data_IF_446001617934
#
_entry.id   IF_446001617934
#
_cell.length_a   1.000
_cell.length_b   1.000
_cell.length_c   1.000
_cell.angle_alpha   90.00
_cell.angle_beta   90.00
_cell.angle_gamma   90.00
#
_symmetry.space_group_name_H-M   'P 1'
#
loop_
_entity.id
_entity.type
_entity.pdbx_description
1 polymer ?
#
# COMPACT_ATOMS: atom_id res chain seq x y z
N UNK A 1 -36.71 -49.20 41.40
CA UNK A 1 -37.16 -47.64 41.87
C UNK A 1 -36.00 -47.09 41.28
N UNK A 2 -36.29 -46.13 40.23
CA UNK A 2 -35.48 -44.47 39.75
C UNK A 2 -33.79 -44.53 40.23
N UNK A 3 -33.04 -44.16 38.92
CA UNK A 3 -33.09 -43.57 37.81
C UNK A 3 -31.86 -43.38 37.06
N UNK A 4 -32.13 -43.15 35.61
CA UNK A 4 -31.58 -42.94 34.79
C UNK A 4 -30.67 -41.45 35.15
N UNK A 5 -29.29 -41.59 34.89
CA UNK A 5 -28.04 -40.54 34.66
C UNK A 5 -28.16 -39.83 33.49
N UNK A 6 -28.69 -38.92 32.78
CA UNK A 6 -29.10 -38.45 31.48
C UNK A 6 -26.84 -37.80 30.91
N UNK A 7 -25.99 -38.27 30.22
CA UNK A 7 -25.04 -37.79 29.77
C UNK A 7 -25.49 -36.47 29.37
N UNK A 8 -24.92 -35.37 29.65
CA UNK A 8 -24.85 -34.12 29.19
C UNK A 8 -24.06 -33.48 28.68
N UNK A 9 -23.61 -33.55 26.96
CA UNK A 9 -22.47 -33.10 26.79
C UNK A 9 -22.55 -32.00 26.58
N UNK A 10 -21.61 -31.00 27.25
CA UNK A 10 -21.47 -29.61 27.25
C UNK A 10 -20.99 -29.40 25.94
N UNK A 11 -21.35 -28.89 24.91
CA UNK A 11 -20.93 -27.79 23.99
C UNK A 11 -20.57 -26.41 24.70
N UNK A 12 -19.22 -26.53 25.00
CA UNK A 12 -18.40 -24.90 24.91
C UNK A 12 -18.35 -24.23 23.67
N UNK A 13 -19.63 -23.30 23.33
CA UNK A 13 -19.92 -22.59 22.48
C UNK A 13 -18.74 -21.48 22.71
N UNK A 14 -17.57 -21.47 22.04
CA UNK A 14 -16.16 -20.27 22.30
C UNK A 14 -16.95 -19.56 21.09
N UNK A 15 -17.57 -17.96 21.48
CA UNK A 15 -17.83 -17.31 20.50
C UNK A 15 -17.52 -15.80 21.70
N UNK A 16 -16.60 -15.52 21.62
CA UNK A 16 -16.56 -13.77 22.38
C UNK A 16 -14.98 -13.89 22.21
N UNK A 17 -14.38 -13.74 21.15
CA UNK A 17 -12.72 -13.12 21.11
C UNK A 17 -12.40 -11.90 20.24
N UNK A 18 -13.01 -11.85 19.33
CA UNK A 18 -12.92 -10.97 18.13
C UNK A 18 -13.00 -9.47 18.88
N UNK A 19 -14.13 -9.16 19.74
CA UNK A 19 -14.48 -8.07 20.10
C UNK A 19 -13.43 -7.30 21.01
N UNK A 20 -12.21 -8.11 21.93
CA UNK A 20 -11.41 -7.59 22.50
C UNK A 20 -10.36 -7.44 22.02
N UNK A 21 -9.96 -8.24 21.43
CA UNK A 21 -8.66 -7.68 20.49
C UNK A 21 -8.93 -6.81 19.86
N UNK A 22 -10.18 -6.08 18.77
CA UNK A 22 -9.88 -4.89 18.17
C UNK A 22 -10.23 -3.65 19.28
N UNK A 23 -10.24 -3.38 20.56
CA UNK A 23 -10.21 -2.78 21.34
C UNK A 23 -8.75 -2.44 21.88
N UNK A 24 -8.24 -3.46 21.97
CA UNK A 24 -6.67 -3.52 22.32
C UNK A 24 -5.62 -2.82 21.05
N UNK A 25 -6.19 -3.27 20.07
CA UNK A 25 -5.60 -2.96 18.42
C UNK A 25 -5.59 -1.45 18.64
N UNK A 26 -6.74 -1.18 18.74
CA UNK A 26 -7.19 0.69 18.95
C UNK A 26 -6.73 1.64 19.69
N UNK A 27 -6.08 1.33 20.95
CA UNK A 27 -5.36 1.94 21.58
C UNK A 27 -3.73 2.07 21.30
N UNK A 28 -3.26 1.83 20.33
CA UNK A 28 -1.47 1.46 20.05
C UNK A 28 -1.48 2.14 18.77
N UNK A 29 -2.90 2.34 17.85
CA UNK A 29 -2.45 2.68 16.44
C UNK A 29 -1.89 4.12 16.60
N UNK A 30 -0.93 4.74 15.81
CA UNK A 30 0.14 6.21 15.54
C UNK A 30 -1.07 6.77 15.46
N UNK A 31 -0.55 7.94 16.24
CA UNK A 31 -1.35 9.12 16.52
C UNK A 31 -1.37 10.33 15.13
N UNK A 32 0.21 9.77 14.35
CA UNK A 32 0.35 10.49 13.50
C UNK A 32 -0.39 10.31 12.39
N UNK A 33 -1.22 8.98 12.16
CA UNK A 33 -1.59 8.44 10.94
C UNK A 33 -3.38 8.57 10.79
N UNK A 34 -3.63 9.21 11.99
CA UNK A 34 -5.22 9.93 12.35
C UNK A 34 -5.41 10.52 11.41
N UNK A 35 -6.85 10.62 10.71
CA UNK A 35 -7.49 11.25 9.57
C UNK A 35 -7.24 11.19 8.58
N UNK A 36 -5.82 10.45 8.55
CA UNK A 36 -5.56 9.94 7.19
C UNK A 36 -5.46 8.52 7.25
N UNK A 37 -5.46 7.71 7.99
CA UNK A 37 -5.82 5.93 7.83
C UNK A 37 -6.11 6.15 9.19
N UNK A 38 -6.66 4.18 8.93
CA UNK A 38 -7.27 3.23 10.32
C UNK A 38 -7.08 1.96 10.15
N UNK A 39 -6.88 1.30 11.20
CA UNK A 39 -6.70 0.24 11.42
C UNK A 39 -7.93 -0.62 10.35
N UNK A 40 -7.12 -1.83 10.02
CA UNK A 40 -8.32 -3.49 9.00
C UNK A 40 -9.25 -3.53 10.56
N UNK A 41 -10.39 -3.42 10.82
CA UNK A 41 -11.34 -3.94 11.59
C UNK A 41 -12.39 -5.58 10.77
N UNK A 42 -11.98 -5.32 9.45
CA UNK A 42 -12.77 -6.06 8.49
C UNK A 42 -12.61 -7.03 8.09
N UNK A 43 -12.90 -8.51 7.67
CA UNK A 43 -12.02 -8.92 6.51
C UNK A 43 -11.91 -8.24 5.08
N UNK A 44 -12.99 -8.20 4.83
CA UNK A 44 -13.34 -7.44 3.52
C UNK A 44 -13.26 -5.77 3.46
N UNK A 45 -13.09 -5.38 2.52
CA UNK A 45 -13.77 -3.91 1.78
C UNK A 45 -14.64 -4.21 0.71
N UNK A 46 -15.15 -3.12 0.05
CA UNK A 46 -15.50 -2.72 -1.21
C UNK A 46 -14.89 -1.10 -1.85
N UNK A 47 -14.53 -1.34 -2.86
CA UNK A 47 -14.12 0.18 -3.09
C UNK A 47 -15.28 0.93 -2.56
N UNK A 48 -15.12 2.67 -2.72
CA UNK A 48 -15.54 3.56 -2.21
C UNK A 48 -16.45 4.23 -3.59
N UNK A 49 -17.60 4.56 -3.27
CA UNK A 49 -18.95 5.06 -3.93
C UNK A 49 -18.28 5.33 -5.42
N UNK A 50 -16.80 6.00 -5.80
CA UNK A 50 -16.56 6.46 -6.74
C UNK A 50 -15.15 5.34 -7.49
N UNK A 51 -15.55 4.08 -6.80
CA UNK A 51 -14.71 3.06 -7.06
C UNK A 51 -13.12 3.03 -6.94
N UNK A 52 -12.98 3.87 -5.91
CA UNK A 52 -11.39 3.90 -5.42
C UNK A 52 -11.08 2.73 -4.81
N UNK A 53 -10.05 2.15 -4.27
CA UNK A 53 -9.57 1.09 -3.38
C UNK A 53 -8.62 1.82 -2.73
N UNK A 54 -9.28 1.47 -1.23
CA UNK A 54 -8.62 2.33 -0.02
C UNK A 54 -7.88 1.82 0.98
N UNK A 55 -7.99 -0.02 0.95
CA UNK A 55 -7.67 -0.88 1.17
C UNK A 55 -6.61 -1.05 1.33
N UNK A 56 -5.15 -1.15 1.90
CA UNK A 56 -3.62 -1.72 0.98
C UNK A 56 -2.72 -2.02 2.51
N UNK A 57 -2.28 -2.95 1.96
CA UNK A 57 -1.01 -3.68 2.48
C UNK A 57 0.51 -2.40 1.90
N UNK A 58 0.94 -1.17 2.75
CA UNK A 58 1.54 -0.94 2.44
C UNK A 58 3.14 -0.92 4.01
N UNK A 59 4.30 -0.82 2.85
CA UNK A 59 5.42 -1.26 3.35
C UNK A 59 6.06 0.38 3.75
N UNK A 60 7.10 -0.01 4.89
CA UNK A 60 7.82 1.75 5.42
C UNK A 60 8.37 1.90 4.39
N UNK A 61 8.96 3.36 4.36
CA UNK A 61 9.59 3.76 2.78
C UNK A 61 11.20 3.23 2.84
N UNK A 62 11.51 2.59 1.58
CA UNK A 62 12.74 2.60 1.47
C UNK A 62 13.84 3.71 0.69
N UNK A 63 14.76 3.89 2.00
CA UNK A 63 15.50 5.31 1.36
C UNK A 63 16.04 4.98 -0.21
N UNK A 64 16.05 5.90 -0.94
CA UNK A 64 16.49 6.22 -2.50
C UNK A 64 16.25 7.55 -2.22
N UNK A 65 17.81 8.44 -2.16
CA UNK A 65 18.23 9.95 -1.71
C UNK A 65 17.83 10.29 -3.02
N UNK A 66 16.50 10.78 -3.49
CA UNK A 66 16.77 11.76 -4.92
C UNK A 66 16.40 13.79 -4.40
N UNK A 67 17.57 14.40 -4.36
CA UNK A 67 17.99 15.51 -4.04
C UNK A 67 16.61 16.65 -4.94
N UNK A 68 16.16 16.56 -6.36
CA UNK A 68 15.18 16.82 -6.87
C UNK A 68 14.19 15.20 -7.59
N UNK A 69 13.64 16.02 -8.71
CA UNK A 69 12.63 15.38 -9.67
C UNK A 69 12.73 15.06 -10.90
N UNK A 70 14.12 16.09 -11.34
CA UNK A 70 14.30 15.84 -12.77
C UNK A 70 14.91 14.40 -13.39
N UNK A 71 15.73 13.85 -12.32
CA UNK A 71 16.01 12.75 -12.75
C UNK A 71 14.83 11.22 -12.85
N UNK A 72 13.84 11.61 -12.59
CA UNK A 72 12.64 10.24 -12.76
C UNK A 72 12.08 10.72 -14.39
N UNK A 73 13.01 9.89 -15.00
CA UNK A 73 13.03 9.35 -16.61
C UNK A 73 11.83 7.69 -16.75
N UNK A 74 11.80 7.23 -17.34
CA UNK A 74 11.26 6.42 -17.70
C UNK A 74 12.03 4.96 -17.28
N UNK A 75 13.57 4.70 -17.80
CA UNK A 75 14.44 4.30 -17.36
C UNK A 75 14.87 4.24 -15.76
N UNK A 76 15.12 5.05 -15.57
CA UNK A 76 15.35 5.80 -13.87
C UNK A 76 14.33 5.33 -13.02
N UNK A 77 13.15 5.72 -13.12
CA UNK A 77 12.06 5.07 -12.77
C UNK A 77 11.75 3.42 -12.71
N UNK A 78 11.76 2.73 -14.20
CA UNK A 78 11.94 1.68 -13.93
C UNK A 78 12.87 1.32 -13.00
N UNK A 79 14.06 1.08 -13.60
CA UNK A 79 15.44 0.28 -12.82
C UNK A 79 15.03 0.74 -11.53
N UNK A 80 14.51 1.85 -10.64
CA UNK A 80 14.20 1.56 -9.05
C UNK A 80 13.49 0.72 -9.05
N UNK A 81 12.00 0.23 -9.60
CA UNK A 81 10.93 -0.09 -8.91
C UNK A 81 11.41 -1.31 -9.31
N UNK A 82 11.81 -1.89 -10.48
CA UNK A 82 12.01 -3.04 -10.83
C UNK A 82 13.57 -3.88 -10.05
N UNK A 83 14.40 -3.03 -8.78
CA UNK A 83 15.25 -3.67 -8.19
C UNK A 83 14.96 -4.23 -7.17
N UNK A 84 15.39 -5.34 -7.06
CA UNK A 84 14.69 -6.47 -5.86
C UNK A 84 15.77 -6.03 -4.65
N UNK A 85 14.89 -5.03 -4.00
CA UNK A 85 15.09 -4.14 -2.22
C UNK A 85 15.51 -5.85 -1.62
N UNK A 86 14.82 -6.54 -1.53
CA UNK A 86 14.17 -7.80 -0.75
C UNK A 86 14.11 -9.08 -1.49
N UNK A 87 13.91 -10.22 -0.95
CA UNK A 87 13.60 -11.30 -1.56
C UNK A 87 11.79 -11.35 -1.71
N UNK A 88 11.49 -11.71 -2.76
CA UNK A 88 10.07 -11.39 -3.09
C UNK A 88 9.00 -10.51 -3.57
N UNK A 89 9.74 -9.53 -3.76
CA UNK A 89 9.48 -8.02 -3.49
C UNK A 89 7.52 -7.94 -4.56
N UNK A 90 7.77 -9.07 -5.75
CA UNK A 90 7.26 -8.75 -6.75
C UNK A 90 6.40 -10.76 -6.58
N UNK A 91 6.71 -11.38 -6.06
CA UNK A 91 5.70 -12.67 -5.88
C UNK A 91 4.96 -12.71 -4.78
N UNK A 92 5.81 -12.54 -3.53
CA UNK A 92 5.43 -12.46 -2.24
C UNK A 92 3.84 -11.60 -1.97
N UNK A 93 3.28 -12.43 -1.10
CA UNK A 93 2.04 -11.16 -0.04
C UNK A 93 2.39 -11.33 0.98
N UNK A 94 2.60 -10.05 1.44
CA UNK A 94 2.79 -9.77 2.86
C UNK A 94 1.61 -9.98 3.78
N UNK A 95 2.13 -9.78 5.07
CA UNK A 95 0.70 -9.58 6.19
C UNK A 95 0.73 -8.39 6.97
N UNK A 96 0.00 -7.81 7.66
CA UNK A 96 0.12 -6.89 8.53
C UNK A 96 1.46 -6.99 9.52
N UNK A 97 2.45 -6.25 9.69
CA UNK A 97 3.34 -6.71 10.75
C UNK A 97 4.40 -7.94 10.26
N UNK A 98 4.52 -8.00 8.79
CA UNK A 98 5.38 -8.77 8.11
C UNK A 98 6.48 -7.77 8.15
N UNK A 99 7.87 -8.12 8.22
CA UNK A 99 9.10 -7.59 8.24
C UNK A 99 10.01 -7.62 7.43
N UNK A 100 10.62 -7.23 6.48
CA UNK A 100 11.94 -7.06 5.99
C UNK A 100 12.98 -6.57 6.25
N UNK A 101 14.14 -6.76 5.69
CA UNK A 101 15.38 -6.38 5.88
C UNK A 101 15.69 -5.64 4.38
N UNK A 102 16.48 -4.52 4.49
CA UNK A 102 16.97 -4.06 3.57
C UNK A 102 17.87 -3.00 3.52
N UNK A 103 18.97 -3.36 2.67
CA UNK A 103 19.94 -2.72 2.93
C UNK A 103 19.88 -1.33 1.92
N UNK A 104 19.94 -0.53 2.48
CA UNK A 104 19.72 1.32 2.26
C UNK A 104 20.73 2.23 2.95
N UNK A 105 20.77 3.07 2.31
CA UNK A 105 21.52 4.33 2.88
C UNK A 105 20.46 4.98 3.90
N UNK A 106 21.50 5.29 4.89
CA UNK A 106 20.34 5.92 5.89
C UNK A 106 20.34 7.70 5.91
N UNK A 107 19.12 8.31 5.29
CA UNK A 107 19.43 9.60 5.51
C UNK A 107 19.70 9.88 7.21
N UNK A 108 20.56 11.11 6.89
CA UNK A 108 20.31 11.57 7.87
C UNK A 108 19.02 12.70 7.94
N UNK A 109 18.28 13.17 9.66
CA UNK A 109 17.40 14.25 9.83
C UNK A 109 17.01 14.91 8.91
N UNK A 110 16.34 15.21 8.48
CA UNK A 110 15.66 16.11 7.34
C UNK A 110 15.33 17.36 8.50
N UNK A 111 16.28 18.22 8.36
CA UNK A 111 16.18 19.83 9.28
C UNK A 111 14.79 20.32 8.67
N UNK A 112 13.48 20.48 9.43
CA UNK A 112 11.94 21.08 9.25
C UNK A 112 12.24 22.36 8.87
N UNK A 113 13.60 23.19 9.85
CA UNK A 113 13.55 24.69 9.55
C UNK A 113 14.60 25.02 8.62
N UNK A 114 15.42 24.58 7.99
CA UNK A 114 16.53 24.64 7.30
C UNK A 114 16.41 24.31 5.85
N UNK A 115 14.97 24.96 5.40
CA UNK A 115 14.74 24.25 3.71
C UNK A 115 15.40 22.99 3.23
N UNK A 116 16.02 23.35 2.18
CA UNK A 116 16.33 22.15 1.44
C UNK A 116 17.69 21.39 1.86
N UNK A 117 17.85 20.17 2.53
CA UNK A 117 18.99 19.33 3.02
C UNK A 117 19.95 20.05 2.10
N UNK A 118 21.14 21.14 2.87
CA UNK A 118 22.85 21.18 2.61
C UNK A 118 23.14 19.65 2.05
N UNK A 119 24.22 19.75 0.72
CA UNK A 119 24.68 18.79 0.14
C UNK A 119 25.67 18.31 1.23
N UNK A 120 25.80 17.00 1.94
CA UNK A 120 26.31 15.82 2.96
C UNK A 120 27.74 15.78 2.22
N UNK A 121 28.59 16.36 2.51
CA UNK A 121 29.74 16.09 2.40
C UNK A 121 30.14 14.37 2.61
N UNK A 122 29.79 13.87 3.61
CA UNK A 122 30.07 12.38 4.39
C UNK A 122 29.63 11.52 3.00
N UNK A 123 30.43 10.46 3.12
CA UNK A 123 30.24 9.38 2.61
C UNK A 123 28.47 8.74 2.90
N UNK A 124 27.85 7.86 2.24
CA UNK A 124 26.67 7.45 2.38
C UNK A 124 26.58 6.46 3.31
N UNK A 125 25.95 6.92 4.22
CA UNK A 125 25.44 5.20 5.57
C UNK A 125 24.90 4.39 4.63
N UNK A 126 24.80 2.88 4.58
CA UNK A 126 24.87 1.91 3.71
C UNK A 126 24.50 0.83 5.55
N UNK A 127 23.06 0.87 5.53
CA UNK A 127 22.63 -0.35 7.01
C UNK A 127 21.45 -1.08 6.52
N UNK A 128 21.43 -2.39 7.00
CA UNK A 128 20.57 -3.02 6.81
C UNK A 128 19.48 -2.98 7.67
N UNK A 129 18.28 -2.17 7.10
CA UNK A 129 17.08 -1.96 7.90
C UNK A 129 15.67 -2.52 8.25
N UNK A 130 15.22 -2.98 9.01
CA UNK A 130 14.17 -3.94 8.84
C UNK A 130 13.06 -2.81 9.34
N UNK A 131 12.01 -3.02 7.75
CA UNK A 131 11.15 -2.17 7.41
C UNK A 131 9.34 -3.09 7.58
N UNK A 132 8.67 -2.25 8.03
CA UNK A 132 7.30 -3.18 8.23
C UNK A 132 6.48 -3.01 7.59
N UNK A 133 5.29 -4.14 7.53
CA UNK A 133 3.87 -3.83 6.40
C UNK A 133 3.15 -3.44 7.15
N UNK A 134 1.96 -2.96 6.35
CA UNK A 134 1.45 -1.86 7.94
C UNK A 134 -0.12 -2.30 6.76
N UNK A 135 -1.19 -3.07 6.99
CA UNK A 135 -2.82 -2.97 6.68
C UNK A 135 -3.45 -1.82 7.17
N UNK A 136 -3.88 -1.57 6.33
CA UNK A 136 -4.57 -0.18 6.45
C UNK A 136 -5.60 0.38 5.55
N UNK A 137 -6.81 0.91 5.99
CA UNK A 137 -7.91 1.73 5.31
C UNK A 137 -7.30 2.82 5.07
N UNK A 138 -7.45 3.83 3.94
CA UNK A 138 -7.26 4.85 3.64
C UNK A 138 -8.53 5.62 4.33
N UNK A 139 -9.00 6.76 5.06
CA UNK A 139 -9.56 7.49 5.15
C UNK A 139 -10.47 8.20 4.25
N UNK A 140 -9.50 8.67 3.24
CA UNK A 140 -9.55 9.85 2.02
C UNK A 140 -9.70 8.58 0.76
N UNK A 141 -9.70 8.91 -0.20
CA UNK A 141 -10.07 8.60 -1.51
C UNK A 141 -8.65 7.89 -2.07
N UNK A 142 -7.83 8.90 -2.05
CA UNK A 142 -6.17 8.49 -2.13
C UNK A 142 -5.08 8.63 -0.92
N UNK A 143 -4.48 7.65 -0.50
CA UNK A 143 -3.61 7.13 0.06
C UNK A 143 -2.31 7.95 0.19
N UNK A 144 -2.22 8.28 1.57
CA UNK A 144 -1.00 9.65 1.54
C UNK A 144 0.26 9.21 2.18
N UNK A 145 0.94 8.80 1.09
CA UNK A 145 2.01 8.05 1.81
C UNK A 145 2.60 8.91 2.43
N UNK A 146 3.16 10.15 2.15
CA UNK A 146 3.85 11.11 3.13
C UNK A 146 3.76 11.36 4.17
N UNK A 147 2.15 10.84 4.65
CA UNK A 147 1.41 11.15 6.14
C UNK A 147 1.65 9.76 7.06
N UNK A 148 1.75 8.78 5.59
CA UNK A 148 2.27 7.06 6.66
C UNK A 148 3.09 7.32 6.85
N UNK A 149 4.40 7.83 6.09
CA UNK A 149 5.81 7.88 6.25
C UNK A 149 5.84 8.96 8.11
N UNK A 150 5.25 10.12 8.04
CA UNK A 150 5.60 11.38 8.59
C UNK A 150 4.72 10.91 10.24
N UNK A 151 3.73 10.19 10.12
CA UNK A 151 2.83 9.39 10.98
C UNK A 151 3.29 8.23 12.09
N UNK A 152 4.41 7.78 11.06
CA UNK A 152 5.27 6.64 11.48
C UNK A 152 6.73 6.88 12.04
N UNK A 153 6.94 8.08 11.83
CA UNK A 153 8.26 8.85 12.00
C UNK A 153 9.42 8.43 11.51
N UNK A 154 9.16 8.32 10.14
CA UNK A 154 9.98 7.34 9.41
C UNK A 154 10.68 8.65 8.18
N UNK A 155 11.62 8.44 7.32
CA UNK A 155 12.23 8.94 6.12
C UNK A 155 10.83 9.22 5.02
N UNK A 156 11.04 10.78 4.93
CA UNK A 156 9.92 10.99 3.89
C UNK A 156 10.36 11.23 2.53
N UNK A 157 11.29 11.73 1.81
CA UNK A 157 11.84 12.55 1.08
C UNK A 157 12.85 11.61 0.47
N UNK A 158 12.84 11.26 -0.72
CA UNK A 158 13.92 10.57 -1.43
C UNK A 158 13.56 8.97 -1.20
N UNK A 159 12.42 8.69 -0.86
CA UNK A 159 11.93 7.38 -0.96
C UNK A 159 11.09 6.51 -1.90
N UNK A 160 10.75 5.20 -1.96
CA UNK A 160 9.86 4.42 -2.59
C UNK A 160 8.76 3.78 -1.42
N UNK A 161 7.94 3.77 -2.03
CA UNK A 161 6.79 2.78 -1.10
C UNK A 161 6.70 2.00 -2.03
N UNK A 162 6.51 0.61 -1.43
CA UNK A 162 5.33 -0.49 -1.92
C UNK A 162 4.12 -0.39 -1.41
N UNK A 163 3.18 -0.61 -1.93
CA UNK A 163 2.03 -1.56 -1.89
C UNK A 163 1.37 -2.30 -2.22
N UNK A 164 0.13 -2.73 -1.79
CA UNK A 164 -0.20 -4.48 -2.01
C UNK A 164 -1.83 -4.18 -1.68
N UNK A 165 -2.47 -4.99 -2.86
CA UNK A 165 -3.44 -4.86 -2.18
C UNK A 165 -4.69 -6.70 -3.12
N UNK A 166 -6.02 -7.32 -2.48
CA UNK A 166 -6.41 -8.27 -2.77
C UNK A 166 -7.66 -7.83 -3.69
N UNK A 167 -7.31 -8.20 -4.68
CA UNK A 167 -9.02 -8.02 -5.60
C UNK A 167 -9.70 -8.90 -5.76
N UNK A 168 -10.64 -9.39 -5.11
CA UNK A 168 -11.66 -10.97 -5.06
C UNK A 168 -12.91 -10.30 -6.32
N UNK A 169 -12.59 -11.17 -7.07
CA UNK A 169 -13.72 -11.14 -8.14
C UNK A 169 -15.04 -12.69 -8.13
N UNK A 170 -16.17 -12.05 -8.08
CA UNK A 170 -17.16 -13.90 -7.96
C UNK A 170 -17.16 -14.67 -9.41
N UNK A 171 -16.77 -13.48 -11.05
CA UNK A 171 -16.72 -13.83 -12.01
C UNK A 171 -15.73 -13.29 -12.88
N UNK A 172 -15.54 -14.13 -13.95
CA UNK A 172 -14.35 -12.76 -14.95
C UNK A 172 -14.77 -11.63 -14.76
N UNK A 173 -13.67 -10.33 -14.82
CA UNK A 173 -14.52 -9.02 -15.43
C UNK A 173 -13.48 -8.52 -16.70
N UNK A 174 -14.30 -8.69 -17.98
CA UNK A 174 -13.55 -8.66 -18.99
C UNK A 174 -13.21 -6.90 -19.16
N UNK A 175 -12.46 -6.77 -19.75
CA UNK A 175 -12.00 -5.41 -20.70
C UNK A 175 -11.76 -4.35 -19.75
N UNK A 176 -11.97 -4.38 -18.62
CA UNK A 176 -11.73 -3.70 -17.64
C UNK A 176 -9.90 -3.27 -17.81
N UNK A 177 -9.77 -1.40 -17.64
CA UNK A 177 -8.48 -0.95 -17.14
C UNK A 177 -8.40 -0.59 -15.97
N UNK A 178 -7.35 -0.54 -15.30
CA UNK A 178 -6.04 0.06 -14.01
C UNK A 178 -6.37 1.81 -14.37
N UNK A 179 -7.04 2.80 -13.82
CA UNK A 179 -6.84 3.93 -13.40
C UNK A 179 -6.28 4.34 -12.11
N UNK A 180 -5.30 5.46 -12.44
CA UNK A 180 -4.52 5.81 -11.36
C UNK A 180 -4.13 6.67 -11.73
N UNK A 181 -3.99 7.71 -10.05
CA UNK A 181 -2.95 9.16 -9.91
C UNK A 181 -2.28 8.86 -8.93
N UNK A 182 -0.98 9.10 -9.57
CA UNK A 182 0.07 9.08 -8.36
C UNK A 182 0.89 10.42 -8.29
N UNK A 183 1.73 10.59 -6.81
CA UNK A 183 2.58 11.42 -6.82
C UNK A 183 3.91 10.97 -6.03
N UNK A 184 5.21 10.56 -7.11
CA UNK A 184 5.36 10.98 -8.40
C UNK A 184 5.11 9.42 -9.24
N UNK A 185 6.55 9.20 -9.40
CA UNK A 185 6.55 8.40 -10.34
C UNK A 185 5.93 6.93 -9.95
N UNK A 186 5.87 5.90 -10.81
CA UNK A 186 5.31 4.78 -10.22
C UNK A 186 5.29 3.80 -11.22
N UNK A 187 5.09 2.14 -10.62
CA UNK A 187 5.10 1.63 -11.43
C UNK A 187 3.73 0.51 -10.57
N UNK A 188 2.80 -0.14 -11.58
CA UNK A 188 1.69 -0.92 -11.45
C UNK A 188 1.49 -2.08 -12.12
N UNK A 189 1.70 -2.93 -11.15
CA UNK A 189 1.22 -4.69 -11.79
C UNK A 189 -0.21 -5.19 -11.03
N UNK A 190 -0.64 -5.83 -12.34
CA UNK A 190 -2.10 -6.79 -11.64
C UNK A 190 -1.57 -8.35 -11.86
N UNK A 191 -1.76 -9.15 -10.92
CA UNK A 191 -1.00 -10.66 -11.10
C UNK A 191 0.47 -10.60 -11.66
N UNK A 192 1.32 -9.92 -11.33
CA UNK A 192 2.39 -9.39 -12.05
C UNK A 192 2.50 -9.62 -13.43
N UNK A 193 1.55 -8.80 -14.08
CA UNK A 193 1.76 -8.65 -15.46
C UNK A 193 2.05 -6.74 -15.32
N UNK A 194 2.88 -5.96 -15.33
CA UNK A 194 3.04 -4.78 -15.87
C UNK A 194 1.98 -4.03 -16.54
N UNK A 195 1.50 -2.99 -16.09
CA UNK A 195 0.17 -2.22 -16.79
C UNK A 195 0.64 -0.72 -16.81
N UNK A 196 0.84 0.13 -15.62
CA UNK A 196 1.49 1.18 -16.03
C UNK A 196 3.21 1.62 -15.75
N UNK A 197 3.34 2.66 -15.94
CA UNK A 197 4.80 3.11 -16.01
C UNK A 197 4.41 4.41 -15.46
N UNK A 198 4.65 5.55 -14.92
CA UNK A 198 4.52 6.47 -14.40
C UNK A 198 5.79 7.28 -14.27
N UNK A 199 5.89 8.33 -14.87
CA UNK A 199 7.68 9.15 -14.77
C UNK A 199 7.31 10.30 -14.52
N UNK A 200 8.54 11.23 -14.23
CA UNK A 200 8.56 12.96 -14.64
C UNK A 200 8.14 13.18 -13.03
N UNK A 201 8.44 14.96 -13.05
CA UNK A 201 8.06 15.52 -11.84
C UNK A 201 6.28 16.23 -11.68
N UNK A 202 5.30 15.05 -11.28
CA UNK A 202 4.33 15.08 -11.59
C UNK A 202 2.94 15.16 -10.68
N UNK A 203 2.10 15.51 -10.24
CA UNK A 203 1.50 15.73 -9.23
C UNK A 203 0.02 14.35 -9.40
N UNK A 204 -0.28 14.45 -8.31
CA UNK A 204 -2.13 13.20 -7.94
C UNK A 204 -2.69 13.64 -8.55
N UNK A 205 -2.86 13.41 -9.96
CA UNK A 205 -4.14 13.72 -10.64
C UNK A 205 -4.96 12.27 -11.25
N UNK A 206 -6.40 12.58 -10.94
CA UNK A 206 -7.49 11.01 -10.84
C UNK A 206 -7.03 10.41 -11.88
N UNK A 207 -6.81 9.39 -12.48
CA UNK A 207 -7.47 8.68 -13.27
C UNK A 207 -6.08 9.34 -14.88
N UNK A 208 -4.98 9.80 -14.28
CA UNK A 208 -3.76 10.42 -15.26
C UNK A 208 -3.17 9.63 -15.96
N UNK A 209 -3.50 8.37 -15.46
CA UNK A 209 -3.28 7.13 -16.44
C UNK A 209 -4.37 6.03 -16.23
N UNK A 210 -3.98 5.53 -17.42
CA UNK A 210 -5.40 4.45 -17.69
C UNK A 210 -4.46 3.10 -18.53
N UNK A 211 -4.27 1.95 -17.76
CA UNK A 211 -3.56 0.79 -18.61
C UNK A 211 -4.55 0.22 -19.53
N UNK A 212 -3.59 -0.42 -20.53
CA UNK A 212 -4.46 -1.21 -21.51
C UNK A 212 -5.51 -2.42 -20.70
N UNK A 213 -6.62 -3.22 -21.89
CA UNK A 213 -7.34 -3.44 -20.95
C UNK A 213 -6.86 -5.06 -20.62
N UNK A 214 -7.34 -4.83 -19.84
CA UNK A 214 -7.16 -6.72 -19.03
C UNK A 214 -8.69 -7.11 -18.57
N UNK A 215 -8.66 -8.69 -18.32
CA UNK A 215 -9.73 -9.60 -17.42
C UNK A 215 -9.18 -10.21 -16.34
N UNK A 216 -10.07 -8.95 -15.34
CA UNK A 216 -9.81 -9.61 -13.91
C UNK A 216 -10.47 -10.58 -13.84
N UNK A 217 -9.71 -12.03 -13.27
CA UNK A 217 -10.16 -12.73 -13.59
C UNK A 217 -10.38 -13.32 -12.16
N UNK A 218 -11.80 -14.24 -12.08
CA UNK A 218 -12.49 -15.28 -10.93
C UNK A 218 -12.05 -15.28 -9.44
N UNK A 219 -11.80 -15.17 -8.54
CA UNK A 219 -11.37 -15.25 -7.42
C UNK A 219 -10.15 -14.04 -7.15
N UNK A 220 -8.75 -14.11 -7.15
CA UNK A 220 -8.25 -13.57 -6.80
C UNK A 220 -7.18 -13.11 -7.62
N UNK A 221 -7.29 -11.31 -7.39
CA UNK A 221 -5.98 -10.56 -8.47
C UNK A 221 -5.59 -9.99 -7.42
N UNK A 222 -4.16 -9.80 -7.39
CA UNK A 222 -3.36 -9.14 -6.78
C UNK A 222 -2.73 -7.65 -7.23
N UNK A 223 -3.26 -6.29 -6.72
CA UNK A 223 -2.60 -5.30 -7.50
C UNK A 223 -0.96 -5.15 -6.90
N UNK A 224 0.03 -4.89 -6.99
CA UNK A 224 0.95 -4.36 -6.86
C UNK A 224 1.61 -2.79 -7.55
N UNK A 225 2.07 -1.77 -6.38
CA UNK A 225 3.00 -0.81 -7.10
C UNK A 225 3.62 -0.60 -6.40
N UNK A 226 4.80 -0.04 -6.68
CA UNK A 226 6.12 0.99 -6.00
C UNK A 226 5.84 2.10 -6.28
N UNK A 227 5.61 3.25 -5.81
CA UNK A 227 6.28 4.50 -5.81
C UNK A 227 7.38 5.40 -5.42
N UNK A 228 8.10 6.04 -5.82
CA UNK A 228 9.16 6.50 -6.13
C UNK A 228 8.96 7.97 -5.80
N UNK A 229 9.73 8.38 -5.10
CA UNK A 229 9.42 10.30 -4.45
C UNK A 229 10.48 10.93 -4.13
N UNK A 230 10.70 11.89 -4.79
CA UNK A 230 12.11 12.79 -4.31
C UNK A 230 11.50 13.89 -3.48
N UNK A 231 11.84 15.07 -2.96
CA UNK A 231 11.43 16.11 -2.50
C UNK A 231 10.04 16.82 -2.56
N UNK A 232 9.03 16.63 -2.04
CA UNK A 232 7.27 17.00 -1.88
C UNK A 232 6.49 15.62 -1.77
N UNK A 233 5.21 16.02 -1.14
CA UNK A 233 3.90 15.11 -1.05
C UNK A 233 4.18 13.87 -1.95
N UNK A 234 4.05 13.27 -1.30
CA UNK A 234 3.90 11.80 -2.40
C UNK A 234 1.97 10.98 -1.31
N UNK A 235 1.39 10.98 -2.86
CA UNK A 235 0.08 9.80 -2.65
C UNK A 235 -0.15 9.30 -4.05
N UNK A 236 -1.51 8.51 -3.85
CA UNK A 236 -2.05 7.62 -5.31
C UNK A 236 -3.62 7.61 -4.75
N UNK A 237 -4.12 7.31 -6.19
CA UNK A 237 -5.62 6.81 -6.12
C UNK A 237 -5.49 5.74 -6.82
N UNK A 238 -6.30 4.80 -6.94
CA UNK A 238 -6.74 3.97 -7.80
C UNK A 238 -7.85 2.79 -8.31
N UNK A 239 -8.24 3.03 -9.31
CA UNK A 239 -9.77 1.93 -9.39
C UNK A 239 -9.63 1.46 -10.59
N UNK A 240 -10.70 0.39 -10.87
CA UNK A 240 -10.81 -0.43 -12.33
C UNK A 240 -12.15 0.63 -12.54
N UNK A 241 -12.16 0.80 -13.62
CA UNK A 241 -13.09 1.00 -15.00
C UNK A 241 -13.77 0.62 -15.68
N UNK A 242 -14.60 0.04 -16.71
CA UNK A 242 -15.09 -0.47 -17.39
C UNK A 242 -14.43 -0.47 -18.87
N UNK A 243 -15.30 -0.69 -19.55
CA UNK A 243 -15.54 0.19 -20.90
C UNK A 243 -15.82 1.81 -21.49
N UNK A 244 -17.32 1.90 -20.86
CA UNK A 244 -17.64 2.98 -20.79
C UNK A 244 -16.77 4.18 -19.71
N UNK A 245 -15.52 3.82 -18.83
CA UNK A 245 -15.04 4.29 -18.19
C UNK A 245 -16.20 4.91 -16.93
N UNK A 246 -16.76 3.65 -16.39
CA UNK A 246 -17.34 3.81 -15.15
C UNK A 246 -16.85 3.11 -14.28
N UNK A 247 -16.95 3.09 -12.58
CA UNK A 247 -16.59 2.39 -12.11
C UNK A 247 -16.66 1.30 -11.71
N UNK A 248 -15.49 0.19 -11.86
CA UNK A 248 -16.04 -1.32 -11.55
C UNK A 248 -16.07 -1.53 -9.64
N UNK A 249 -17.35 -1.43 -9.67
CA UNK A 249 -17.18 -1.36 -7.75
C UNK A 249 -17.82 -3.20 -7.02
N UNK A 250 -18.09 -3.99 -7.91
CA UNK A 250 -18.66 -5.09 -7.52
C UNK A 250 -17.87 -6.05 -7.23
N UNK A 251 -16.47 -6.00 -6.68
CA UNK A 251 -15.13 -5.99 -5.76
C UNK A 251 -15.21 -6.09 -4.66
N UNK A 252 -14.43 -7.48 -4.24
CA UNK A 252 -14.00 -6.96 -3.01
C UNK A 252 -12.54 -7.23 -2.61
N UNK A 253 -12.10 -6.46 -1.75
CA UNK A 253 -11.04 -5.66 -1.00
C UNK A 253 -10.42 -6.41 -0.19
N UNK A 254 -9.09 -6.99 -0.26
CA UNK A 254 -8.50 -7.52 1.07
C UNK A 254 -7.48 -7.20 1.22
N UNK A 255 -6.85 -7.78 2.41
CA UNK A 255 -4.95 -7.86 2.43
C UNK A 255 -4.43 -9.11 3.05
N UNK A 256 -5.89 -10.36 2.98
CA UNK A 256 -5.49 -11.59 3.67
C UNK A 256 -5.82 -12.71 2.44
#
# INVERSE_FOLDING_TARGET
MIGRLKFLTAVTAVFFLSGIMSALYAQDFPEGLKGYFKPITTETAKPDDKGFIRRWLLLEPISKPNRNNRVFTDSYVREALTHEYFPGQLTSIPKDGDKVTVNMEVQPPVNLQAGRPAANPQANVWEDVELQWHALDSELFNVKLFRFATGLDKTRYGVIFWAVTIVECDRDIENVRLAVGTNKGSMWWVNGEELILLSGDRHMNVDSAVSKRITLKKGRNIVRAGIINGPSMSDFCVRFIDEEGNPVKNLTITTK
#
